data_IF_455108291327
#
_entry.id   IF_455108291327
#
_cell.length_a   1.000
_cell.length_b   1.000
_cell.length_c   1.000
_cell.angle_alpha   90.00
_cell.angle_beta   90.00
_cell.angle_gamma   90.00
#
_symmetry.space_group_name_H-M   'P 1'
#
loop_
_entity.id
_entity.type
_entity.pdbx_description
1 polymer ?
#
# COMPACT_ATOMS: atom_id res chain seq x y z
N UNK A 1 28.92 -6.39 11.32
CA UNK A 1 28.49 -6.26 9.81
C UNK A 1 26.89 -7.36 9.24
N UNK A 2 27.28 -8.61 10.14
CA UNK A 2 26.14 -9.79 10.02
C UNK A 2 24.49 -9.44 9.99
N UNK A 3 24.52 -8.65 11.43
CA UNK A 3 23.08 -7.95 11.85
C UNK A 3 22.45 -7.33 10.21
N UNK A 4 23.41 -6.56 9.38
CA UNK A 4 22.27 -5.13 8.87
C UNK A 4 21.68 -5.95 7.28
N UNK A 5 22.74 -7.22 7.28
CA UNK A 5 22.06 -8.06 5.80
C UNK A 5 21.02 -8.72 6.46
N UNK A 6 20.98 -9.23 7.58
CA UNK A 6 19.55 -9.95 7.88
C UNK A 6 18.45 -9.11 8.14
N UNK A 7 18.50 -8.34 8.13
CA UNK A 7 17.06 -7.19 8.24
C UNK A 7 17.20 -7.09 6.72
N UNK A 8 17.98 -6.87 5.67
CA UNK A 8 17.69 -6.18 4.41
C UNK A 8 17.22 -7.60 3.73
N UNK A 9 17.01 -9.04 4.24
CA UNK A 9 16.70 -10.21 3.62
C UNK A 9 15.14 -10.38 4.15
N UNK A 10 14.96 -9.91 5.57
CA UNK A 10 14.00 -9.96 5.90
C UNK A 10 12.52 -9.01 5.48
N UNK A 11 13.28 -7.63 4.94
CA UNK A 11 12.67 -6.90 4.10
C UNK A 11 12.38 -7.12 3.13
N UNK A 12 13.19 -7.99 2.35
CA UNK A 12 12.88 -8.35 0.77
C UNK A 12 12.01 -9.48 1.09
N UNK A 13 11.83 -10.30 1.70
CA UNK A 13 11.05 -11.56 2.33
C UNK A 13 9.10 -10.99 2.55
N UNK A 14 9.54 -9.67 2.88
CA UNK A 14 8.21 -8.99 3.61
C UNK A 14 7.75 -8.56 2.71
N UNK A 15 8.52 -7.70 1.66
CA UNK A 15 7.74 -6.96 0.53
C UNK A 15 7.80 -7.98 -0.38
N UNK A 16 7.93 -9.44 -0.62
CA UNK A 16 7.52 -10.41 -1.79
C UNK A 16 6.35 -10.67 -1.24
N UNK A 17 5.97 -11.06 0.14
CA UNK A 17 4.34 -11.27 0.97
C UNK A 17 3.77 -10.74 0.32
N UNK A 18 4.18 -9.25 0.61
CA UNK A 18 3.21 -7.73 0.84
C UNK A 18 2.33 -7.97 -0.99
N UNK A 19 3.24 -8.29 -1.34
CA UNK A 19 3.04 -7.82 -3.10
C UNK A 19 2.32 -8.74 -3.45
N UNK A 20 2.41 -10.44 -2.92
CA UNK A 20 1.41 -11.28 -3.55
C UNK A 20 0.18 -11.43 -2.91
N UNK A 21 -0.16 -11.24 -1.40
CA UNK A 21 -0.99 -10.49 -0.99
C UNK A 21 -1.56 -9.69 -2.04
N UNK A 22 -1.33 -7.97 -2.17
CA UNK A 22 -1.84 -7.48 -2.82
C UNK A 22 -2.04 -7.54 -4.38
N UNK A 23 -1.40 -8.72 -4.63
CA UNK A 23 -2.11 -9.40 -6.25
C UNK A 23 -3.28 -10.76 -6.03
N UNK A 24 -3.42 -11.01 -5.26
CA UNK A 24 -4.28 -12.16 -5.07
C UNK A 24 -5.43 -11.17 -4.53
N UNK A 25 -5.34 -10.12 -3.63
CA UNK A 25 -6.63 -9.16 -3.22
C UNK A 25 -7.04 -8.44 -4.32
N UNK A 26 -6.22 -7.68 -5.08
CA UNK A 26 -6.62 -6.91 -6.14
C UNK A 26 -7.39 -8.17 -7.55
N UNK A 27 -6.92 -9.24 -7.71
CA UNK A 27 -7.75 -10.02 -8.44
C UNK A 27 -9.11 -10.64 -8.36
N UNK A 28 -9.82 -10.63 -6.85
CA UNK A 28 -10.40 -10.54 -6.01
C UNK A 28 -11.78 -10.07 -7.12
N UNK A 29 -12.94 -10.40 -7.15
CA UNK A 29 -13.90 -9.35 -7.77
C UNK A 29 -14.51 -7.98 -7.11
N UNK A 30 -15.07 -7.50 -7.31
CA UNK A 30 -15.26 -5.87 -6.68
C UNK A 30 -16.75 -6.60 -6.01
N UNK A 31 -17.32 -7.60 -6.00
CA UNK A 31 -18.49 -8.34 -5.38
C UNK A 31 -18.55 -8.83 -4.49
N UNK A 32 -16.68 -9.56 -4.03
CA UNK A 32 -16.39 -10.20 -2.40
C UNK A 32 -16.18 -9.33 -1.84
N UNK A 33 -15.51 -8.10 -2.43
CA UNK A 33 -14.90 -6.81 -1.58
C UNK A 33 -15.80 -5.98 -1.02
N UNK A 34 -16.59 -5.82 -1.66
CA UNK A 34 -17.84 -5.12 -1.24
C UNK A 34 -18.66 -5.40 -0.03
N UNK A 35 -18.58 -6.53 0.39
CA UNK A 35 -19.42 -7.89 1.05
C UNK A 35 -18.43 -8.21 2.27
N UNK A 36 -17.35 -7.85 1.85
CA UNK A 36 -15.96 -8.06 3.14
C UNK A 36 -15.75 -6.79 4.26
N UNK A 37 -15.75 -7.08 5.35
CA UNK A 37 -15.52 -6.42 6.67
C UNK A 37 -14.01 -5.48 6.34
N UNK A 38 -13.12 -6.38 5.32
CA UNK A 38 -11.73 -5.60 5.16
C UNK A 38 -11.51 -6.01 3.66
N UNK A 39 -11.15 -4.70 2.68
CA UNK A 39 -10.95 -5.06 1.38
C UNK A 39 -9.67 -3.79 0.76
N UNK A 40 -8.68 -4.28 0.38
CA UNK A 40 -7.65 -3.79 -0.54
C UNK A 40 -7.64 -3.21 -2.42
N UNK A 41 -8.22 -2.44 -2.29
CA UNK A 41 -7.83 -1.83 -3.99
C UNK A 41 -6.45 -1.23 -4.20
N UNK A 42 -5.84 -1.72 -5.18
CA UNK A 42 -5.16 -1.08 -5.80
C UNK A 42 -4.57 -1.25 -7.02
N UNK A 43 -5.36 0.17 -7.48
CA UNK A 43 -4.27 0.53 -8.97
C UNK A 43 -3.42 0.95 -9.02
N UNK A 44 -2.69 0.34 -10.16
CA UNK A 44 -1.14 0.97 -10.63
C UNK A 44 -1.53 2.59 -11.26
N UNK A 45 -2.48 2.76 -11.96
CA UNK A 45 -2.14 3.79 -13.16
C UNK A 45 -3.99 4.33 -13.12
N UNK A 46 -4.00 4.99 -12.50
CA UNK A 46 -3.29 5.92 -11.62
C UNK A 46 -2.93 5.26 -10.52
N UNK A 47 -1.83 5.52 -9.99
CA UNK A 47 -1.67 5.09 -8.35
C UNK A 47 -2.67 5.56 -7.71
N UNK A 48 -3.64 4.63 -6.89
CA UNK A 48 -4.74 4.85 -6.56
C UNK A 48 -4.26 3.58 -4.93
N UNK A 49 -3.70 3.33 -3.51
CA UNK A 49 -4.24 2.02 -2.92
C UNK A 49 -5.00 2.89 -1.86
N UNK A 50 -6.12 2.15 -1.59
CA UNK A 50 -7.18 2.34 -0.66
C UNK A 50 -7.32 0.83 0.25
N UNK A 51 -7.36 0.85 1.21
CA UNK A 51 -8.00 -0.09 2.35
C UNK A 51 -9.06 0.42 3.09
N UNK A 52 -9.83 -0.23 2.88
CA UNK A 52 -11.38 0.10 3.86
C UNK A 52 -11.53 -1.30 5.03
N UNK A 53 -11.81 -0.79 5.88
CA UNK A 53 -12.06 -1.36 6.99
C UNK A 53 -13.50 -1.81 7.32
N UNK A 54 -13.92 -2.16 8.18
CA UNK A 54 -15.44 -1.65 8.80
C UNK A 54 -15.78 -0.62 9.32
N UNK A 55 -14.67 -0.11 9.82
CA UNK A 55 -14.90 1.29 10.70
C UNK A 55 -14.25 2.48 10.12
N UNK A 56 -12.90 2.19 9.54
CA UNK A 56 -11.84 3.08 8.69
C UNK A 56 -11.35 2.54 7.15
N UNK A 57 -11.60 3.86 6.83
CA UNK A 57 -10.76 3.98 5.09
C UNK A 57 -9.88 4.16 5.02
N UNK A 58 -8.35 3.68 4.78
CA UNK A 58 -7.53 4.44 4.67
C UNK A 58 -6.96 4.06 2.50
N UNK A 59 -6.56 5.63 2.20
CA UNK A 59 -6.22 5.97 1.24
C UNK A 59 -5.11 6.76 0.53
N UNK A 60 -4.06 6.31 -0.24
CA UNK A 60 -3.08 6.34 -0.74
C UNK A 60 -3.20 6.77 -2.22
N UNK A 61 -3.26 7.83 -2.61
CA UNK A 61 -3.19 8.12 -4.28
C UNK A 61 -2.34 9.27 -4.51
N UNK A 62 -2.30 9.35 -5.77
CA UNK A 62 -1.39 10.20 -6.60
C UNK A 62 -0.92 11.43 -5.98
N UNK A 63 -2.24 12.29 -5.67
CA UNK A 63 -2.47 13.40 -5.10
C UNK A 63 -1.90 13.42 -3.76
N UNK A 64 -2.18 12.50 -2.69
CA UNK A 64 -1.25 12.66 -1.74
C UNK A 64 0.20 11.97 -1.81
N UNK A 65 0.61 11.65 -2.45
CA UNK A 65 2.01 11.99 -2.46
C UNK A 65 2.26 12.98 -2.90
N UNK A 66 1.77 13.64 -4.37
CA UNK A 66 2.19 14.93 -4.83
C UNK A 66 2.07 15.67 -3.59
N UNK A 67 1.15 15.98 -2.90
CA UNK A 67 1.36 17.27 -1.28
C UNK A 67 1.99 16.74 -0.30
N UNK A 68 2.64 15.54 0.25
CA UNK A 68 3.87 15.09 0.40
C UNK A 68 5.09 15.41 0.01
N UNK A 69 5.21 15.45 -0.96
CA UNK A 69 6.60 15.71 -1.72
C UNK A 69 6.53 17.38 -1.83
N UNK A 70 5.65 18.05 -1.97
CA UNK A 70 5.19 19.66 -2.01
C UNK A 70 5.51 20.28 -0.41
N UNK A 71 4.70 19.25 0.72
CA UNK A 71 5.24 19.32 2.12
C UNK A 71 6.88 19.35 2.68
N UNK A 72 6.93 18.05 2.10
CA UNK A 72 8.85 17.84 2.27
C UNK A 72 9.55 19.20 1.32
N UNK A 73 9.22 19.66 0.15
CA UNK A 73 9.97 20.68 -0.42
C UNK A 73 10.31 21.86 0.91
N UNK A 74 8.60 22.21 1.07
CA UNK A 74 8.37 23.81 2.31
C UNK A 74 9.18 23.40 3.47
N UNK A 75 9.69 22.15 4.16
CA UNK A 75 10.16 21.95 5.03
C UNK A 75 11.68 22.12 4.95
N UNK A 76 12.67 21.52 3.80
CA UNK A 76 13.77 21.42 3.60
C UNK A 76 13.79 22.83 3.03
N UNK A 77 14.92 24.07 3.50
CA UNK A 77 14.69 25.27 3.07
C UNK A 77 16.19 25.37 1.94
#
# INVERSE_FOLDING_TARGET
>A
MKKKYSFLIIFFYLSIVLYGFAKVNNSLPNFIKERSNFSIYCKQNPFDFRIETKDYTFKVNSKTFLNIKKGIKNFIP
#
